data_IF_680256058694
#
_entry.id   IF_680256058694
#
_cell.length_a   1.000
_cell.length_b   1.000
_cell.length_c   1.000
_cell.angle_alpha   90.00
_cell.angle_beta   90.00
_cell.angle_gamma   90.00
#
_symmetry.space_group_name_H-M   'P 1'
#
loop_
_entity.id
_entity.type
_entity.pdbx_description
1 polymer ?
#
# COMPACT_ATOMS: atom_id res chain seq x y z
N UNK A 1 2.39 -3.32 -31.04
CA UNK A 1 2.57 -3.41 -30.28
C UNK A 1 3.20 -4.48 -29.42
N UNK A 2 3.09 -4.39 -28.96
CA UNK A 2 3.28 -4.42 -28.47
C UNK A 2 4.10 -5.79 -28.22
N UNK A 3 3.91 -6.19 -28.69
CA UNK A 3 5.24 -6.91 -29.02
C UNK A 3 6.31 -7.19 -28.31
N UNK A 4 6.53 -5.81 -27.78
CA UNK A 4 7.42 -6.00 -26.87
C UNK A 4 7.83 -6.66 -25.32
N UNK A 5 6.88 -7.82 -25.24
CA UNK A 5 7.55 -8.49 -24.18
C UNK A 5 8.22 -9.76 -24.89
N UNK A 6 9.23 -9.66 -24.11
CA UNK A 6 10.32 -10.91 -24.87
C UNK A 6 9.73 -11.67 -22.98
N UNK A 7 10.25 -13.10 -23.03
CA UNK A 7 10.84 -14.01 -22.09
C UNK A 7 11.47 -13.34 -20.95
N UNK A 8 12.65 -12.18 -21.42
CA UNK A 8 13.28 -11.70 -20.74
C UNK A 8 12.52 -10.54 -19.68
N UNK A 9 11.52 -9.90 -20.29
CA UNK A 9 10.98 -8.75 -19.69
C UNK A 9 9.75 -9.41 -19.15
N UNK A 10 9.30 -10.62 -19.31
CA UNK A 10 8.39 -11.60 -18.24
C UNK A 10 8.62 -11.79 -17.06
N UNK A 11 10.17 -12.08 -16.85
CA UNK A 11 10.70 -13.09 -15.79
C UNK A 11 11.34 -11.49 -14.78
N UNK A 12 11.45 -10.53 -15.69
CA UNK A 12 11.41 -8.90 -14.84
C UNK A 12 10.40 -8.80 -14.24
N UNK A 13 9.05 -8.25 -14.77
CA UNK A 13 7.74 -8.04 -14.65
C UNK A 13 7.59 -9.40 -13.44
N UNK A 14 7.44 -10.42 -13.51
CA UNK A 14 7.35 -11.61 -12.76
C UNK A 14 8.18 -11.05 -10.98
N UNK A 15 9.73 -10.78 -11.13
CA UNK A 15 10.25 -10.75 -10.30
C UNK A 15 9.63 -9.14 -9.33
N UNK A 16 9.40 -8.21 -10.02
CA UNK A 16 8.87 -7.37 -8.79
C UNK A 16 8.47 -6.90 -8.92
N UNK A 17 7.14 -7.79 -9.47
CA UNK A 17 5.78 -7.74 -9.05
C UNK A 17 5.54 -9.16 -7.64
N UNK A 18 6.55 -9.81 -7.39
CA UNK A 18 6.69 -11.09 -6.60
C UNK A 18 7.19 -10.23 -5.37
N UNK A 19 8.51 -9.46 -5.19
CA UNK A 19 9.32 -8.35 -4.63
C UNK A 19 7.95 -7.60 -3.92
N UNK A 20 7.40 -7.09 -4.28
CA UNK A 20 6.39 -5.97 -4.21
C UNK A 20 5.27 -6.72 -3.53
N UNK A 21 4.69 -8.33 -3.61
CA UNK A 21 3.91 -8.40 -2.96
C UNK A 21 4.40 -8.95 -1.69
N UNK A 22 6.20 -9.40 -1.30
CA UNK A 22 6.65 -9.78 -0.11
C UNK A 22 7.09 -8.71 0.54
N UNK A 23 7.14 -7.04 0.41
CA UNK A 23 6.84 -5.79 0.72
C UNK A 23 5.36 -5.70 1.74
N UNK A 24 4.66 -6.03 0.42
CA UNK A 24 2.99 -5.48 0.93
C UNK A 24 2.69 -6.44 2.32
N UNK A 25 3.21 -7.36 2.12
CA UNK A 25 2.83 -8.51 3.16
C UNK A 25 3.76 -8.12 4.61
N UNK A 26 4.82 -7.10 4.54
CA UNK A 26 5.64 -6.64 5.40
C UNK A 26 4.88 -5.52 5.67
N UNK A 27 4.44 -4.95 5.21
CA UNK A 27 3.92 -3.58 5.83
C UNK A 27 2.20 -3.50 6.39
N UNK A 28 1.66 -5.24 5.61
CA UNK A 28 0.32 -5.79 6.66
C UNK A 28 0.39 -5.68 7.68
N UNK A 29 1.62 -6.81 8.27
CA UNK A 29 2.16 -7.24 9.24
C UNK A 29 2.65 -6.29 10.13
N UNK A 30 2.91 -5.35 9.71
CA UNK A 30 3.76 -4.21 10.57
C UNK A 30 5.49 -4.40 10.84
N UNK A 31 5.71 -5.30 10.36
CA UNK A 31 7.19 -5.87 10.45
C UNK A 31 7.71 -4.33 9.25
N UNK A 32 7.09 -3.96 9.14
CA UNK A 32 7.56 -2.33 8.24
C UNK A 32 6.46 -1.48 8.38
N UNK A 33 6.78 -0.93 9.91
CA UNK A 33 5.58 0.30 10.49
C UNK A 33 5.31 1.58 9.15
N UNK A 34 4.40 2.11 9.70
CA UNK A 34 4.12 3.53 9.03
C UNK A 34 5.27 4.09 9.46
N UNK A 35 5.50 5.13 8.62
CA UNK A 35 6.52 6.27 8.42
C UNK A 35 7.68 5.41 8.20
N UNK A 36 8.09 4.69 8.42
CA UNK A 36 9.64 3.69 8.67
C UNK A 36 10.25 3.81 6.67
N UNK A 37 11.60 4.23 6.83
CA UNK A 37 12.32 4.33 5.67
C UNK A 37 12.57 3.42 4.90
N UNK A 38 12.45 2.65 4.05
CA UNK A 38 12.70 1.67 3.12
C UNK A 38 14.16 1.98 2.93
N UNK A 39 15.19 0.24 3.52
CA UNK A 39 16.38 0.38 3.12
C UNK A 39 16.89 -0.15 1.55
N UNK A 40 16.73 0.17 0.95
CA UNK A 40 17.05 -0.12 0.13
C UNK A 40 17.95 -1.44 -0.40
N UNK A 41 18.96 -1.41 0.06
CA UNK A 41 20.65 -1.54 0.07
C UNK A 41 20.32 -3.37 0.66
N UNK A 42 19.85 -2.87 1.91
CA UNK A 42 19.75 -4.02 2.85
C UNK A 42 18.64 -4.94 2.71
N UNK A 43 17.34 -4.56 1.84
CA UNK A 43 16.15 -5.60 1.51
C UNK A 43 16.74 -6.12 -0.31
N UNK A 44 17.47 -5.49 -0.52
CA UNK A 44 17.89 -6.18 -2.02
C UNK A 44 19.26 -6.79 -1.61
N UNK A 45 19.80 -6.74 -0.94
CA UNK A 45 20.65 -7.79 0.09
C UNK A 45 19.42 -9.38 0.11
N UNK A 46 18.53 -8.76 1.05
CA UNK A 46 18.42 -10.13 1.76
C UNK A 46 17.49 -10.55 0.66
N UNK A 47 16.89 -10.01 -0.56
CA UNK A 47 16.15 -10.95 -1.36
C UNK A 47 17.08 -11.35 -2.80
N UNK A 48 18.21 -11.26 -2.37
CA UNK A 48 19.13 -11.46 -3.59
C UNK A 48 18.92 -10.89 -4.93
N UNK A 49 18.78 -9.96 -5.18
CA UNK A 49 18.06 -9.02 -6.11
C UNK A 49 18.67 -7.67 -6.23
N UNK A 50 18.71 -7.02 -7.57
CA UNK A 50 19.33 -5.79 -8.13
C UNK A 50 18.48 -4.70 -7.23
N UNK A 51 18.77 -3.56 -7.04
CA UNK A 51 17.78 -2.42 -6.84
C UNK A 51 16.61 -1.87 -8.17
N UNK A 52 16.66 -2.36 -9.03
CA UNK A 52 16.28 -2.22 -10.14
C UNK A 52 14.81 -2.53 -10.31
N UNK A 53 14.38 -4.08 -9.94
CA UNK A 53 13.38 -4.74 -9.38
C UNK A 53 12.50 -3.97 -8.21
N UNK A 54 13.85 -4.38 -7.23
CA UNK A 54 13.37 -3.06 -5.98
C UNK A 54 12.62 -1.94 -6.15
N UNK A 55 13.09 -0.92 -6.82
CA UNK A 55 12.53 0.06 -6.85
C UNK A 55 11.23 0.01 -7.74
N UNK A 56 11.23 -0.91 -8.97
CA UNK A 56 9.84 -1.36 -9.63
C UNK A 56 8.90 -1.55 -8.64
N UNK A 57 9.43 -2.20 -7.96
CA UNK A 57 8.16 -3.25 -6.44
C UNK A 57 7.96 -2.03 -6.03
N UNK A 58 8.91 -0.98 -5.59
CA UNK A 58 8.66 0.18 -4.64
C UNK A 58 7.19 1.35 -5.68
N UNK A 59 7.76 1.21 -6.57
CA UNK A 59 6.66 1.73 -7.69
C UNK A 59 5.15 1.60 -7.59
N UNK A 60 5.20 0.65 -7.67
CA UNK A 60 4.00 -0.43 -7.72
C UNK A 60 3.18 -0.24 -6.16
N UNK A 61 3.99 0.03 -5.13
CA UNK A 61 2.78 0.18 -3.93
C UNK A 61 3.29 1.43 -3.79
N UNK A 62 3.75 2.09 -4.30
CA UNK A 62 3.65 3.60 -4.32
C UNK A 62 2.08 3.90 -4.79
N UNK A 63 1.84 3.20 -6.03
CA UNK A 63 0.44 3.74 -6.55
C UNK A 63 -0.87 3.19 -6.26
N UNK A 64 -0.43 2.09 -5.11
CA UNK A 64 -1.37 1.53 -4.19
C UNK A 64 -1.59 2.20 -3.22
N UNK A 65 -0.77 3.27 -2.53
CA UNK A 65 -0.91 4.51 -1.17
C UNK A 65 -0.19 3.56 -0.14
N UNK A 66 1.05 2.11 -0.83
CA UNK A 66 1.48 2.06 0.64
C UNK A 66 2.35 2.32 0.98
N UNK A 67 3.47 2.59 -0.18
CA UNK A 67 4.12 3.71 0.13
C UNK A 67 4.05 5.11 -0.45
N UNK A 68 5.43 6.20 0.13
CA UNK A 68 5.44 6.96 -0.70
C UNK A 68 6.95 7.73 -0.18
N UNK A 69 6.87 8.20 -2.14
CA UNK A 69 8.18 8.13 -2.27
C UNK A 69 8.94 9.61 -2.67
N UNK A 70 10.13 9.78 -1.85
CA UNK A 70 10.25 11.28 -1.81
C UNK A 70 11.76 11.77 -2.99
N UNK A 71 11.56 12.69 -3.94
CA UNK A 71 12.72 12.60 -4.38
C UNK A 71 13.94 12.70 -3.92
N UNK A 72 14.82 12.32 -4.33
CA UNK A 72 16.93 12.21 -3.89
C UNK A 72 16.72 11.70 -2.16
N UNK A 73 15.36 11.21 -1.75
CA UNK A 73 15.33 10.81 -0.06
C UNK A 73 15.03 9.47 0.36
N UNK A 74 14.65 8.85 -1.25
CA UNK A 74 14.19 7.50 -0.86
C UNK A 74 12.68 7.38 -1.40
N UNK A 75 12.30 6.14 -0.16
CA UNK A 75 10.94 5.77 0.14
C UNK A 75 10.41 5.31 1.34
N UNK A 76 9.01 6.02 1.96
CA UNK A 76 8.53 5.37 3.04
C UNK A 76 7.79 4.88 3.43
N UNK A 77 6.89 3.97 3.95
CA UNK A 77 5.91 3.21 4.14
C UNK A 77 4.86 4.27 4.82
N UNK A 78 3.83 4.63 3.77
CA UNK A 78 3.13 6.06 4.40
C UNK A 78 2.16 5.50 5.50
N UNK A 79 2.05 6.64 6.29
CA UNK A 79 1.56 6.95 7.05
C UNK A 79 -0.39 7.68 7.04
N UNK A 80 -0.86 6.76 7.31
CA UNK A 80 -2.17 7.77 7.79
C UNK A 80 -2.27 9.09 8.89
N UNK A 81 -2.89 9.93 8.57
CA UNK A 81 -2.83 10.82 9.72
C UNK A 81 -4.39 11.16 10.66
N UNK A 82 -4.60 11.56 11.21
CA UNK A 82 -5.45 11.72 11.78
C UNK A 82 -6.83 12.52 11.29
N UNK A 83 -5.76 13.92 10.85
CA UNK A 83 -6.87 14.45 10.01
C UNK A 83 -7.65 13.56 8.88
N UNK A 84 -7.15 12.89 8.07
CA UNK A 84 -7.35 12.10 7.06
C UNK A 84 -9.15 11.13 7.63
N UNK A 85 -8.45 10.55 8.24
CA UNK A 85 -9.23 9.52 9.12
C UNK A 85 -10.87 10.77 9.40
N UNK A 86 -10.32 11.80 10.30
CA UNK A 86 -11.40 12.69 10.90
C UNK A 86 -12.32 12.60 9.32
N UNK A 87 -11.56 12.81 8.29
CA UNK A 87 -12.26 13.80 7.03
C UNK A 87 -13.09 12.52 7.03
N UNK A 88 -12.32 11.27 6.79
CA UNK A 88 -13.44 10.21 6.16
C UNK A 88 -15.04 9.86 7.37
N UNK A 89 -14.56 10.17 8.21
CA UNK A 89 -15.72 10.01 9.25
C UNK A 89 -16.72 11.12 9.02
N UNK A 90 -16.03 12.07 9.05
CA UNK A 90 -16.94 13.35 8.58
C UNK A 90 -17.67 13.19 7.63
N UNK A 91 -17.05 12.42 6.25
CA UNK A 91 -17.86 12.49 4.86
C UNK A 91 -18.77 11.25 5.45
N UNK A 92 -18.58 10.54 5.70
CA UNK A 92 -19.35 9.08 6.33
C UNK A 92 -20.88 9.60 7.07
N UNK A 93 -20.93 10.28 8.15
CA UNK A 93 -21.72 11.10 8.42
C UNK A 93 -22.54 11.93 7.72
N UNK A 94 -22.05 12.93 7.10
CA UNK A 94 -22.56 13.75 6.08
C UNK A 94 -23.42 12.30 4.90
N UNK A 95 -23.22 11.56 4.39
CA UNK A 95 -23.74 10.22 4.16
C UNK A 95 -25.15 9.50 4.58
N UNK A 96 -24.79 9.26 5.82
CA UNK A 96 -25.89 8.47 6.54
C UNK A 96 -26.91 9.86 6.94
N UNK A 97 -26.75 10.98 6.85
CA UNK A 97 -27.66 11.95 6.92
C UNK A 97 -28.68 12.24 5.84
N UNK A 98 -27.99 11.44 4.59
CA UNK A 98 -29.09 10.94 3.54
C UNK A 98 -30.23 9.99 3.33
N UNK A 99 -31.23 10.04 3.65
CA UNK A 99 -32.06 9.19 3.02
C UNK A 99 -32.11 8.00 2.19
N UNK A 100 -31.52 9.27 1.07
CA UNK A 100 -31.38 8.50 -0.57
C UNK A 100 -29.65 7.69 -0.57
N UNK A 101 -29.00 7.98 0.63
CA UNK A 101 -27.82 7.33 0.42
C UNK A 101 -28.06 5.54 1.10
N UNK A 102 -28.95 5.24 1.46
CA UNK A 102 -28.50 3.67 2.46
C UNK A 102 -27.94 2.92 1.39
N UNK A 103 -28.24 2.84 0.17
CA UNK A 103 -27.15 1.88 -0.72
C UNK A 103 -25.78 1.99 -0.43
N UNK A 104 -25.54 3.84 -0.53
CA UNK A 104 -24.41 3.89 -1.06
C UNK A 104 -23.35 3.78 0.91
N UNK A 105 -24.40 4.26 1.55
CA UNK A 105 -24.06 4.29 3.25
C UNK A 105 -23.64 2.70 3.33
N UNK A 106 -24.10 1.78 3.03
CA UNK A 106 -23.68 0.13 3.38
C UNK A 106 -22.27 0.02 2.48
N UNK A 107 -21.88 0.39 1.47
CA UNK A 107 -20.89 0.04 0.73
C UNK A 107 -19.95 1.04 1.25
N UNK A 108 -19.90 2.38 1.71
CA UNK A 108 -18.88 3.23 2.69
C UNK A 108 -18.77 2.53 3.40
N UNK A 109 -19.97 2.04 4.42
CA UNK A 109 -19.69 1.24 5.56
C UNK A 109 -18.72 0.03 5.71
N UNK A 110 -18.90 -0.66 4.56
CA UNK A 110 -17.89 -1.94 4.04
C UNK A 110 -16.61 -1.13 3.73
N UNK A 111 -16.66 -0.14 3.40
CA UNK A 111 -14.78 0.65 3.02
C UNK A 111 -14.39 0.76 4.08
N UNK A 112 -14.84 1.69 5.19
CA UNK A 112 -14.80 2.23 6.61
C UNK A 112 -14.51 0.70 7.47
N UNK A 113 -15.06 -0.18 7.22
CA UNK A 113 -14.40 -1.82 8.06
C UNK A 113 -13.10 -2.27 7.56
N UNK A 114 -12.93 -2.36 5.55
CA UNK A 114 -11.63 -2.65 5.27
C UNK A 114 -10.39 -1.94 6.28
N UNK A 115 -10.78 -0.44 5.83
CA UNK A 115 -9.82 0.79 6.30
C UNK A 115 -9.75 0.56 8.13
N UNK A 116 -10.32 0.48 8.67
CA UNK A 116 -10.17 -0.12 10.27
C UNK A 116 -9.40 -1.73 10.39
N UNK A 117 -9.58 -2.90 9.56
CA UNK A 117 -9.40 -3.72 9.52
C UNK A 117 -7.26 -3.73 9.46
N UNK A 118 -7.21 -3.02 8.22
CA UNK A 118 -6.14 -2.68 7.71
C UNK A 118 -5.52 -1.78 8.69
N UNK A 119 -5.68 -1.12 9.40
CA UNK A 119 -5.50 0.09 10.77
C UNK A 119 -5.25 -0.56 12.01
N UNK A 120 -6.24 -1.66 12.34
CA UNK A 120 -6.67 -2.02 13.78
C UNK A 120 -6.35 -3.59 13.81
N UNK A 121 -6.35 -4.13 12.60
CA UNK A 121 -6.45 -5.52 12.16
C UNK A 121 -4.88 -6.39 13.16
N UNK A 122 -3.86 -5.99 13.01
CA UNK A 122 -2.57 -6.58 13.61
C UNK A 122 -2.34 -6.24 15.41
N UNK A 123 -3.14 -4.85 15.64
CA UNK A 123 -3.01 -4.37 16.80
C UNK A 123 -4.26 -5.24 17.73
N UNK A 124 -5.48 -5.44 16.97
CA UNK A 124 -7.00 -6.20 17.47
C UNK A 124 -6.79 -7.43 17.77
N UNK A 125 -5.55 -8.31 16.95
CA UNK A 125 -4.57 -9.34 17.42
C UNK A 125 -4.47 -9.73 18.45
N UNK A 126 -4.23 -8.72 19.08
CA UNK A 126 -3.50 -8.88 20.83
C UNK A 126 -4.75 -9.90 21.58
#
# INVERSE_FOLDING_TARGET
MNAAVSPQNLKQRALYEEVAELLRQRIFSRELPPGNWIDELKIAAEYGISRTPLREALKVLATEGLITMKVRRGAYVTEVNEKDLTDVYHLLSLLESDAAAVVATQATASQVKDLQGLHDGPMLGK
#
